data_IF_961054571127
#
_entry.id   IF_961054571127
#
_cell.length_a   1.000
_cell.length_b   1.000
_cell.length_c   1.000
_cell.angle_alpha   90.00
_cell.angle_beta   90.00
_cell.angle_gamma   90.00
#
_symmetry.space_group_name_H-M   'P 1'
#
loop_
_entity.id
_entity.type
_entity.pdbx_description
1 polymer ?
#
# COMPACT_ATOMS: atom_id res chain seq x y z
N UNK A 1 19.46 39.02 -29.86
CA UNK A 1 18.49 37.73 -30.05
C UNK A 1 18.83 37.01 -28.91
N UNK A 2 18.28 36.58 -27.91
CA UNK A 2 18.39 35.77 -26.65
C UNK A 2 18.51 34.63 -27.00
N UNK A 3 19.39 33.92 -26.09
CA UNK A 3 20.13 32.81 -25.92
C UNK A 3 19.49 31.73 -26.28
N UNK A 4 19.29 30.92 -26.34
CA UNK A 4 18.59 29.13 -26.71
C UNK A 4 18.82 29.07 -25.51
N UNK A 5 19.66 28.82 -24.50
CA UNK A 5 19.25 29.12 -23.01
C UNK A 5 18.27 29.88 -22.04
N UNK A 6 17.91 30.80 -22.48
CA UNK A 6 16.94 31.73 -22.30
C UNK A 6 15.43 31.30 -22.75
N UNK A 7 15.13 31.17 -23.52
CA UNK A 7 14.25 30.42 -24.41
C UNK A 7 13.61 28.94 -23.44
N UNK A 8 14.78 27.98 -23.31
CA UNK A 8 13.76 27.04 -22.93
C UNK A 8 13.80 27.34 -21.36
N UNK A 9 14.49 27.92 -20.38
CA UNK A 9 13.62 28.38 -18.99
C UNK A 9 12.57 28.86 -19.01
N UNK A 10 12.22 29.89 -20.14
CA UNK A 10 10.83 30.57 -19.97
C UNK A 10 9.78 29.72 -20.21
N UNK A 11 10.38 28.62 -21.36
CA UNK A 11 9.27 27.29 -21.88
C UNK A 11 8.58 26.95 -20.68
N UNK A 12 9.99 26.23 -19.46
CA UNK A 12 9.51 25.35 -18.43
C UNK A 12 8.78 26.10 -17.36
N UNK A 13 8.93 27.42 -17.62
CA UNK A 13 8.56 27.91 -16.06
C UNK A 13 6.85 28.51 -16.33
N UNK A 14 6.47 28.39 -17.98
CA UNK A 14 5.03 28.73 -18.08
C UNK A 14 4.50 27.61 -17.86
N UNK A 15 5.26 26.26 -18.56
CA UNK A 15 4.36 25.20 -18.29
C UNK A 15 4.06 24.40 -16.58
N UNK A 16 4.83 25.18 -15.48
CA UNK A 16 4.56 25.07 -14.28
C UNK A 16 3.00 26.13 -13.33
N UNK A 17 3.08 27.44 -14.36
CA UNK A 17 2.06 28.58 -13.69
C UNK A 17 0.88 27.74 -14.78
N UNK A 18 0.53 27.32 -15.43
CA UNK A 18 -0.74 26.87 -16.41
C UNK A 18 -0.94 25.70 -15.74
N UNK A 19 -0.51 24.71 -15.22
CA UNK A 19 -0.63 23.28 -14.07
C UNK A 19 -0.97 23.49 -12.80
N UNK A 20 -0.84 24.80 -12.22
CA UNK A 20 -1.41 25.08 -10.85
C UNK A 20 -2.47 26.05 -11.35
N UNK A 21 -2.88 26.90 -12.08
CA UNK A 21 -4.27 27.25 -12.21
C UNK A 21 -5.68 26.22 -13.28
N UNK A 22 -5.29 24.97 -13.65
CA UNK A 22 -6.32 23.73 -13.93
C UNK A 22 -6.42 23.36 -12.99
N UNK A 23 -5.71 23.09 -11.94
CA UNK A 23 -5.83 22.61 -10.73
C UNK A 23 -6.97 23.42 -9.89
N UNK A 24 -7.34 25.08 -10.08
CA UNK A 24 -7.59 25.63 -8.82
C UNK A 24 -9.06 25.96 -9.69
N UNK A 25 -9.92 26.02 -10.89
CA UNK A 25 -10.50 25.58 -11.35
C UNK A 25 -12.18 24.96 -11.13
N UNK A 26 -11.77 24.01 -10.94
CA UNK A 26 -12.85 22.81 -10.02
C UNK A 26 -12.94 22.86 -8.70
N UNK A 27 -13.78 23.60 -8.33
CA UNK A 27 -15.03 24.06 -7.39
C UNK A 27 -16.37 23.85 -7.87
N UNK A 28 -17.20 22.86 -7.95
CA UNK A 28 -18.26 22.56 -8.05
C UNK A 28 -19.12 23.27 -6.90
N UNK A 29 -19.96 24.14 -7.05
CA UNK A 29 -21.29 24.47 -6.35
C UNK A 29 -21.87 23.84 -6.66
N UNK A 30 -22.13 22.87 -5.03
CA UNK A 30 -23.86 21.84 -5.34
C UNK A 30 -24.62 23.14 -4.55
N UNK A 31 -25.95 23.05 -5.26
CA UNK A 31 -26.80 23.54 -5.09
C UNK A 31 -27.78 22.86 -4.21
N UNK A 32 -27.71 23.37 -3.07
CA UNK A 32 -28.85 22.75 -2.13
C UNK A 32 -30.53 23.09 -2.98
N UNK A 33 -31.02 21.33 -3.25
CA UNK A 33 -32.26 20.95 -3.78
C UNK A 33 -33.07 20.67 -2.62
N UNK A 34 -34.32 21.33 -2.61
CA UNK A 34 -35.54 21.13 -1.09
C UNK A 34 -36.24 19.94 -1.54
N UNK A 35 -35.96 19.21 -0.25
CA UNK A 35 -36.95 17.56 -0.09
C UNK A 35 -38.51 18.01 -0.59
N UNK A 36 -39.20 17.31 -2.02
CA UNK A 36 -40.09 17.07 -1.43
C UNK A 36 -40.67 15.63 -1.10
N UNK A 37 -41.86 15.52 -0.24
CA UNK A 37 -42.02 14.80 0.34
C UNK A 37 -42.45 12.88 -0.13
N UNK A 38 -42.62 11.87 -0.19
CA UNK A 38 -43.00 10.66 -0.89
C UNK A 38 -42.74 10.16 0.31
N UNK A 39 -42.99 9.40 1.23
CA UNK A 39 -42.40 8.53 2.66
C UNK A 39 -43.07 7.12 1.53
N UNK A 40 -41.82 6.18 1.82
CA UNK A 40 -41.68 4.98 1.45
C UNK A 40 -40.88 4.02 2.44
N UNK A 41 -41.67 3.00 3.40
CA UNK A 41 -40.90 3.14 4.56
C UNK A 41 -40.02 2.10 4.26
N UNK A 42 -38.52 2.42 4.93
CA UNK A 42 -37.20 1.74 4.92
C UNK A 42 -37.63 0.49 6.16
N UNK A 43 -37.25 -0.82 5.55
CA UNK A 43 -36.69 -1.36 6.39
C UNK A 43 -35.10 -1.41 6.80
N UNK A 44 -35.00 -1.14 8.24
CA UNK A 44 -33.90 -0.56 8.74
C UNK A 44 -32.47 -1.44 8.40
N UNK A 45 -31.86 -1.07 8.05
CA UNK A 45 -30.58 -1.34 7.31
C UNK A 45 -29.43 -1.48 9.23
N UNK A 46 -29.60 -1.80 9.91
CA UNK A 46 -28.81 -2.31 10.85
C UNK A 46 -27.55 -3.03 10.41
N UNK A 47 -26.60 -1.75 10.64
CA UNK A 47 -24.81 -1.62 10.97
C UNK A 47 -24.43 -3.37 10.25
N UNK A 48 -23.47 -2.25 8.87
CA UNK A 48 -23.03 -2.94 7.85
C UNK A 48 -21.36 -2.37 8.34
N UNK A 49 -21.32 -1.33 9.59
CA UNK A 49 -20.20 -0.24 9.49
C UNK A 49 -19.02 -1.27 10.14
N UNK A 50 -18.90 -2.39 10.23
CA UNK A 50 -18.15 -3.27 10.85
C UNK A 50 -17.57 -5.07 10.12
N UNK A 51 -17.14 -4.09 9.31
CA UNK A 51 -16.66 -5.56 8.37
C UNK A 51 -15.14 -6.11 8.19
N UNK A 52 -15.65 -7.20 8.53
CA UNK A 52 -14.33 -8.43 8.75
C UNK A 52 -14.53 -9.58 7.59
N UNK A 53 -13.63 -10.00 7.53
CA UNK A 53 -13.06 -10.61 6.43
C UNK A 53 -14.36 -12.33 5.61
N UNK A 54 -15.13 -12.18 6.18
CA UNK A 54 -16.01 -12.94 5.86
C UNK A 54 -17.37 -12.73 6.04
N UNK A 55 -17.69 -11.24 5.36
CA UNK A 55 -18.62 -10.69 5.31
C UNK A 55 -19.79 -11.43 3.99
N UNK A 56 -18.83 -11.61 3.02
CA UNK A 56 -19.48 -12.36 1.51
C UNK A 56 -20.09 -13.36 2.19
N UNK A 57 -19.50 -14.19 3.15
CA UNK A 57 -20.33 -15.76 3.59
C UNK A 57 -21.94 -15.36 3.97
N UNK A 58 -21.45 -14.71 5.05
CA UNK A 58 -22.81 -14.36 5.75
C UNK A 58 -23.91 -13.58 4.41
N UNK A 59 -23.36 -13.07 3.48
CA UNK A 59 -24.63 -12.24 2.75
C UNK A 59 -24.83 -13.52 1.64
N UNK A 60 -24.11 -14.54 0.89
CA UNK A 60 -24.54 -15.69 0.38
C UNK A 60 -25.06 -16.13 1.14
N UNK A 61 -24.93 -16.59 2.02
CA UNK A 61 -25.99 -17.70 3.07
C UNK A 61 -27.09 -16.88 3.93
N UNK A 62 -26.96 -15.97 3.98
CA UNK A 62 -28.34 -14.87 4.33
C UNK A 62 -29.27 -14.73 3.20
N UNK A 63 -28.97 -15.08 1.46
CA UNK A 63 -29.51 -14.70 0.81
C UNK A 63 -30.41 -15.94 0.58
N UNK A 64 -30.73 -17.20 1.36
CA UNK A 64 -31.07 -18.09 1.54
C UNK A 64 -32.50 -18.13 2.82
N UNK A 65 -33.78 -18.05 2.46
CA UNK A 65 -34.58 -18.60 3.02
C UNK A 65 -36.02 -19.04 2.30
N UNK A 66 -35.67 -20.86 2.04
CA UNK A 66 -36.45 -21.69 1.35
C UNK A 66 -36.88 -21.82 0.27
N UNK A 67 -36.11 -23.41 -0.11
CA UNK A 67 -36.55 -24.69 -1.11
C UNK A 67 -35.88 -23.86 -2.66
N UNK A 68 -34.45 -24.89 -2.15
CA UNK A 68 -34.47 -25.89 -3.83
C UNK A 68 -33.13 -27.17 -3.21
N UNK A 69 -32.99 -27.79 -3.92
CA UNK A 69 -31.78 -29.28 -3.36
C UNK A 69 -30.75 -28.08 -3.61
N UNK A 70 -29.99 -27.91 -3.45
CA UNK A 70 -28.51 -26.85 -3.21
C UNK A 70 -27.30 -27.62 -4.05
N UNK A 71 -27.36 -27.49 -5.21
CA UNK A 71 -26.04 -28.02 -5.70
C UNK A 71 -24.85 -27.16 -5.46
N UNK A 72 -24.24 -28.30 -4.94
CA UNK A 72 -22.65 -27.31 -4.57
C UNK A 72 -21.93 -27.44 -5.31
N UNK A 73 -21.61 -26.29 -6.61
CA UNK A 73 -21.06 -26.16 -7.95
C UNK A 73 -19.24 -25.90 -7.35
N UNK A 74 -19.35 -25.38 -6.61
CA UNK A 74 -17.50 -25.72 -5.23
C UNK A 74 -17.05 -27.16 -5.85
N UNK A 75 -17.64 -28.30 -5.33
CA UNK A 75 -17.68 -29.49 -5.30
C UNK A 75 -17.51 -30.31 -6.71
N UNK A 76 -17.92 -29.32 -7.80
CA UNK A 76 -17.45 -30.25 -9.60
C UNK A 76 -16.63 -30.07 -9.87
N UNK A 77 -15.43 -28.69 -9.54
CA UNK A 77 -14.21 -28.84 -10.47
C UNK A 77 -13.49 -28.09 -9.06
N UNK A 78 -12.40 -28.40 -8.73
CA UNK A 78 -10.93 -28.33 -8.13
C UNK A 78 -10.45 -27.67 -8.82
N UNK A 79 -10.86 -26.75 -9.90
CA UNK A 79 -9.65 -25.54 -9.83
C UNK A 79 -8.65 -25.79 -8.96
N UNK A 80 -7.67 -25.36 -9.11
CA UNK A 80 -6.92 -24.82 -8.12
C UNK A 80 -6.29 -23.34 -7.84
N UNK A 81 -7.99 -22.61 -7.68
CA UNK A 81 -7.55 -21.99 -7.91
C UNK A 81 -7.61 -21.32 -5.82
N UNK A 82 -6.15 -20.62 -5.60
CA UNK A 82 -5.63 -19.78 -4.89
C UNK A 82 -6.98 -18.90 -3.62
N UNK A 83 -7.95 -19.56 -3.10
CA UNK A 83 -9.11 -19.21 -2.30
C UNK A 83 -8.72 -17.62 -1.81
N UNK A 84 -7.38 -17.69 -0.68
CA UNK A 84 -6.43 -16.74 0.51
C UNK A 84 -5.84 -15.51 -0.95
N UNK A 85 -5.98 -15.20 -1.90
CA UNK A 85 -5.51 -13.96 -2.39
C UNK A 85 -6.30 -13.08 -2.06
N UNK A 86 -5.85 -11.87 -2.47
CA UNK A 86 -6.80 -10.63 -1.78
C UNK A 86 -7.69 -10.30 -3.21
N UNK A 87 -7.28 -10.90 -4.40
CA UNK A 87 -7.83 -10.88 -5.65
C UNK A 87 -9.22 -11.71 -5.68
N UNK A 88 -9.23 -13.07 -5.35
CA UNK A 88 -10.28 -13.95 -4.70
C UNK A 88 -11.12 -13.31 -3.73
N UNK A 89 -10.57 -12.98 -2.47
CA UNK A 89 -11.20 -12.17 -1.71
C UNK A 89 -12.20 -10.85 -2.45
N UNK A 90 -11.95 -10.13 -3.24
CA UNK A 90 -11.80 -9.10 -3.75
C UNK A 90 -13.35 -9.15 -4.69
N UNK A 91 -12.92 -10.32 -5.29
CA UNK A 91 -14.43 -10.78 -6.02
C UNK A 91 -15.09 -11.87 -5.54
N UNK A 92 -15.15 -12.14 -4.13
CA UNK A 92 -16.39 -12.62 -3.92
C UNK A 92 -17.21 -11.57 -3.11
N UNK A 93 -16.51 -10.19 -2.27
CA UNK A 93 -16.74 -9.71 -1.52
C UNK A 93 -17.83 -8.34 -2.70
N UNK A 94 -17.33 -8.11 -4.23
CA UNK A 94 -17.87 -7.68 -5.35
C UNK A 94 -19.19 -8.63 -5.78
N UNK A 95 -18.65 -10.03 -6.26
CA UNK A 95 -20.22 -10.84 -6.51
C UNK A 95 -21.16 -11.10 -5.25
N UNK A 96 -20.43 -10.91 -4.23
CA UNK A 96 -22.03 -10.51 -2.93
C UNK A 96 -22.68 -9.72 -2.80
N UNK A 97 -21.91 -8.87 -3.00
CA UNK A 97 -22.67 -7.39 -2.86
C UNK A 97 -23.79 -6.61 -3.89
N UNK A 98 -23.31 -7.39 -5.29
CA UNK A 98 -23.82 -7.73 -6.69
C UNK A 98 -25.21 -8.08 -6.60
N UNK A 99 -24.92 -9.68 -6.15
CA UNK A 99 -26.21 -10.53 -5.94
C UNK A 99 -27.09 -9.68 -5.12
N UNK A 100 -26.69 -9.36 -3.87
CA UNK A 100 -27.62 -9.04 -2.70
C UNK A 100 -28.38 -8.32 -3.32
N UNK A 101 -27.75 -7.02 -4.32
CA UNK A 101 -28.66 -5.76 -5.12
C UNK A 101 -29.28 -6.52 -6.13
N UNK A 102 -29.26 -7.70 -6.73
CA UNK A 102 -30.17 -8.27 -7.87
C UNK A 102 -31.31 -8.77 -7.25
N UNK A 103 -31.12 -9.15 -6.06
CA UNK A 103 -32.04 -10.39 -5.34
C UNK A 103 -33.86 -9.56 -5.39
N UNK A 104 -33.70 -8.23 -5.59
CA UNK A 104 -35.29 -7.83 -5.68
C UNK A 104 -35.40 -7.75 -7.13
N UNK A 105 -34.95 -8.48 -8.08
CA UNK A 105 -35.17 -8.06 -9.04
C UNK A 105 -34.95 -6.88 -9.94
N UNK A 106 -34.69 -5.83 -9.96
CA UNK A 106 -34.19 -4.55 -9.88
C UNK A 106 -33.12 -4.45 -11.01
N UNK A 107 -33.09 -3.77 -12.25
CA UNK A 107 -31.72 -3.61 -13.17
C UNK A 107 -30.98 -2.55 -11.95
N UNK A 108 -30.08 -3.26 -12.35
CA UNK A 108 -28.99 -2.25 -11.96
C UNK A 108 -28.24 -1.21 -12.35
N UNK A 109 -28.14 0.08 -11.74
CA UNK A 109 -27.59 1.33 -12.65
C UNK A 109 -26.32 1.11 -12.46
N UNK A 110 -25.39 2.07 -13.03
CA UNK A 110 -24.03 2.43 -12.69
C UNK A 110 -23.42 2.81 -11.42
N UNK A 111 -24.62 3.73 -10.89
CA UNK A 111 -24.53 4.39 -9.81
C UNK A 111 -24.44 3.14 -8.26
N UNK A 112 -25.57 1.69 -8.65
CA UNK A 112 -24.66 0.40 -7.72
C UNK A 112 -23.68 -0.32 -7.87
N UNK A 113 -22.90 0.05 -9.02
CA UNK A 113 -21.57 -0.55 -9.44
C UNK A 113 -20.68 0.33 -8.51
N UNK A 114 -21.05 1.60 -8.87
CA UNK A 114 -19.92 2.54 -8.31
C UNK A 114 -20.13 2.47 -6.17
N UNK A 115 -21.52 2.21 -6.24
CA UNK A 115 -21.49 1.87 -4.76
C UNK A 115 -20.79 0.80 -4.22
N UNK A 116 -21.23 -0.65 -4.61
CA UNK A 116 -20.71 -1.73 -4.50
C UNK A 116 -18.88 -1.31 -4.57
N UNK A 117 -18.27 -0.49 -5.33
CA UNK A 117 -17.10 -0.61 -5.73
C UNK A 117 -16.27 0.41 -4.87
N UNK A 118 -16.65 1.29 -4.48
CA UNK A 118 -16.52 2.13 -3.47
C UNK A 118 -16.51 1.54 -1.77
N UNK A 119 -17.48 0.86 -1.75
CA UNK A 119 -17.84 -0.03 -0.17
C UNK A 119 -16.72 -0.80 -0.08
N UNK A 120 -16.00 -1.63 -1.13
CA UNK A 120 -15.12 -2.74 -1.30
C UNK A 120 -13.86 -1.52 -0.86
N UNK A 121 -13.58 -0.69 -2.06
CA UNK A 121 -12.19 -0.31 -2.09
C UNK A 121 -11.67 0.80 -0.66
N UNK A 122 -13.14 0.73 0.03
CA UNK A 122 -13.17 1.55 1.58
C UNK A 122 -13.19 0.43 2.64
N UNK A 123 -12.69 -1.01 2.54
CA UNK A 123 -12.42 -1.70 3.22
C UNK A 123 -11.19 -1.46 3.33
N UNK A 124 -10.90 -1.75 5.09
CA UNK A 124 -9.31 -1.78 5.51
C UNK A 124 -8.52 -2.62 4.99
N UNK A 125 -8.59 -3.76 4.79
CA UNK A 125 -8.31 -5.14 4.19
C UNK A 125 -7.70 -4.46 2.69
N UNK A 126 -8.50 -4.08 1.93
CA UNK A 126 -7.49 -3.43 0.46
C UNK A 126 -7.27 -1.91 1.06
N UNK A 127 -6.97 -1.09 1.33
CA UNK A 127 -6.29 0.45 1.76
C UNK A 127 -5.04 -0.03 1.92
N UNK A 128 -4.40 -0.91 3.06
CA UNK A 128 -3.22 -0.50 3.53
C UNK A 128 -2.21 -1.94 3.52
N UNK A 129 -1.00 -2.37 3.12
CA UNK A 129 -0.12 -3.41 3.70
C UNK A 129 0.02 -3.46 4.86
N UNK A 130 -0.07 -4.44 5.76
CA UNK A 130 0.55 -4.43 7.16
C UNK A 130 2.29 -4.77 7.12
N UNK A 131 3.17 -3.60 7.45
CA UNK A 131 4.04 -4.05 7.40
C UNK A 131 4.34 -4.57 8.71
N UNK A 132 5.44 -5.31 9.55
CA UNK A 132 6.21 -5.44 10.90
C UNK A 132 6.79 -4.36 11.63
N UNK A 133 6.20 -4.01 12.56
CA UNK A 133 6.33 -2.71 13.28
C UNK A 133 7.33 -3.00 14.25
N UNK A 134 8.65 -2.88 14.27
CA UNK A 134 9.48 -2.43 15.24
C UNK A 134 9.23 -1.46 16.48
N UNK A 135 9.70 -1.78 17.66
CA UNK A 135 9.56 -1.09 19.09
C UNK A 135 10.67 -0.89 19.75
N UNK A 136 10.65 -0.39 21.14
CA UNK A 136 12.07 -0.09 21.68
C UNK A 136 12.77 -1.53 21.84
N UNK A 137 11.48 -2.66 22.60
CA UNK A 137 11.35 -3.63 23.57
C UNK A 137 12.42 -5.05 22.13
N UNK A 138 12.59 -4.31 20.58
CA UNK A 138 13.34 -5.18 19.93
C UNK A 138 15.00 -5.11 19.73
N UNK A 139 15.18 -3.75 20.13
CA UNK A 139 16.49 -3.07 19.99
C UNK A 139 17.20 -3.73 20.95
N UNK A 140 18.57 -3.45 20.87
CA UNK A 140 19.81 -3.55 21.93
C UNK A 140 19.95 -2.54 22.59
N UNK A 141 19.56 -1.68 23.45
CA UNK A 141 20.15 -0.53 24.27
C UNK A 141 20.98 -0.37 24.95
N UNK A 142 22.28 0.25 24.62
CA UNK A 142 23.14 0.96 25.42
C UNK A 142 22.63 1.84 25.94
N UNK A 143 22.86 2.26 27.05
CA UNK A 143 23.05 3.02 28.28
C UNK A 143 24.21 4.63 28.13
N UNK A 144 24.93 3.63 27.12
CA UNK A 144 26.12 4.76 26.86
C UNK A 144 25.52 5.50 26.11
N UNK A 145 26.12 7.11 26.61
CA UNK A 145 25.49 8.07 25.44
C UNK A 145 27.15 9.05 25.53
N UNK A 146 28.39 8.24 25.71
CA UNK A 146 29.28 9.19 25.77
C UNK A 146 30.12 9.29 24.17
N UNK A 147 30.94 9.83 24.23
CA UNK A 147 31.44 10.67 22.85
C UNK A 147 31.97 9.33 22.18
N UNK A 148 32.41 8.15 22.65
CA UNK A 148 32.97 6.98 22.17
C UNK A 148 31.74 6.30 21.49
N UNK A 149 30.75 5.64 22.51
CA UNK A 149 30.03 5.10 22.22
C UNK A 149 29.32 6.15 21.01
N UNK A 150 28.94 7.02 20.90
CA UNK A 150 27.79 7.49 19.90
C UNK A 150 28.88 7.56 18.25
N UNK A 151 30.21 7.40 18.56
CA UNK A 151 31.10 7.18 17.37
C UNK A 151 30.97 6.00 16.67
N UNK A 152 31.26 4.97 17.48
CA UNK A 152 30.80 4.11 17.67
C UNK A 152 29.51 3.56 16.55
N UNK A 153 28.26 3.55 17.43
CA UNK A 153 27.66 3.93 16.59
C UNK A 153 27.07 4.52 15.34
N UNK A 154 27.43 5.50 14.58
CA UNK A 154 27.94 5.89 13.74
C UNK A 154 28.54 5.35 13.11
N UNK A 155 29.65 5.08 12.73
CA UNK A 155 30.38 4.17 11.78
C UNK A 155 29.74 3.36 11.88
N UNK A 156 29.03 2.08 12.77
CA UNK A 156 28.33 1.12 11.95
C UNK A 156 27.11 1.74 11.68
N UNK A 157 26.46 2.37 11.51
CA UNK A 157 25.25 3.04 10.72
C UNK A 157 25.46 2.85 9.50
N UNK A 158 26.98 3.97 9.04
CA UNK A 158 27.25 4.43 7.88
C UNK A 158 28.16 3.13 7.40
N UNK A 159 28.58 2.13 7.48
CA UNK A 159 29.30 0.90 7.55
C UNK A 159 28.01 -0.02 7.02
N UNK A 160 27.27 -0.11 7.23
CA UNK A 160 25.29 -0.82 7.01
C UNK A 160 24.75 0.12 6.11
N UNK A 161 24.86 0.81 5.98
CA UNK A 161 24.03 2.13 4.97
C UNK A 161 24.64 1.82 3.58
N UNK A 162 26.11 1.84 3.70
CA UNK A 162 27.02 1.50 2.40
C UNK A 162 27.16 0.16 2.14
N UNK A 163 27.13 -0.35 2.58
CA UNK A 163 27.13 -2.44 2.26
C UNK A 163 25.58 -2.28 1.51
N UNK A 164 24.53 -2.58 2.15
CA UNK A 164 23.18 -2.59 1.82
C UNK A 164 22.96 -1.76 0.71
N UNK A 165 23.99 -0.26 0.38
CA UNK A 165 23.15 0.54 -0.65
C UNK A 165 23.70 -0.26 -2.17
N UNK A 166 25.02 -0.74 -1.86
CA UNK A 166 25.50 -1.92 -2.76
C UNK A 166 25.03 -2.81 -3.87
N UNK A 167 24.04 -3.28 -2.87
CA UNK A 167 23.40 -4.97 -2.96
C UNK A 167 22.19 -4.22 -4.19
N UNK A 168 21.49 -3.36 -3.46
CA UNK A 168 20.58 -2.83 -4.28
C UNK A 168 20.52 -1.85 -5.73
N UNK A 169 20.58 -2.57 -6.87
CA UNK A 169 21.10 -1.73 -8.20
C UNK A 169 19.83 -1.56 -9.00
N UNK A 170 18.68 -2.06 -8.87
CA UNK A 170 17.89 -2.11 -9.45
C UNK A 170 16.40 -1.40 -8.69
N UNK A 171 15.23 -0.49 -9.78
CA UNK A 171 14.01 0.11 -9.43
C UNK A 171 13.22 -0.73 -9.18
N UNK A 172 12.39 -1.17 -8.15
CA UNK A 172 11.45 -2.09 -8.17
C UNK A 172 10.34 -1.47 -9.37
N UNK A 173 10.00 -0.31 -9.80
CA UNK A 173 9.08 -0.05 -10.51
C UNK A 173 9.42 -0.43 -12.10
N UNK A 174 10.38 -0.35 -12.45
CA UNK A 174 11.41 -0.74 -13.75
C UNK A 174 11.40 -2.37 -13.81
N UNK A 175 11.70 -3.14 -12.57
CA UNK A 175 11.39 -4.48 -13.09
C UNK A 175 10.36 -4.90 -13.20
N UNK A 176 9.03 -4.08 -12.06
CA UNK A 176 7.25 -4.72 -12.26
C UNK A 176 6.81 -4.34 -14.00
N UNK A 177 7.45 -3.14 -14.48
CA UNK A 177 7.44 -2.64 -15.73
C UNK A 177 7.59 -3.26 -16.79
N UNK A 178 8.94 -3.97 -16.59
CA UNK A 178 9.69 -4.45 -17.51
C UNK A 178 8.74 -6.34 -17.62
N UNK A 179 8.82 -6.56 -16.63
CA UNK A 179 7.76 -8.36 -15.90
C UNK A 179 6.81 -7.71 -17.13
N UNK A 180 5.67 -6.96 -16.55
CA UNK A 180 4.28 -6.67 -17.08
C UNK A 180 4.56 -6.74 -18.73
N UNK A 181 5.35 -5.31 -19.13
CA UNK A 181 5.39 -5.71 -20.91
C UNK A 181 6.13 -6.70 -21.21
N UNK A 182 6.47 -7.53 -21.01
CA UNK A 182 7.15 -8.65 -21.79
C UNK A 182 6.41 -9.49 -21.15
N UNK A 183 5.87 -9.88 -20.20
CA UNK A 183 4.99 -11.37 -20.10
C UNK A 183 5.43 -12.46 -19.06
N UNK A 184 6.53 -11.69 -18.86
CA UNK A 184 7.88 -12.76 -17.75
C UNK A 184 8.11 -12.64 -16.64
N UNK A 185 8.12 -13.43 -15.86
CA UNK A 185 7.11 -13.18 -14.54
C UNK A 185 9.01 -13.29 -13.69
N UNK A 186 10.00 -14.42 -14.95
CA UNK A 186 11.23 -14.74 -14.01
C UNK A 186 11.83 -13.48 -13.79
N UNK A 187 11.40 -12.30 -14.78
CA UNK A 187 12.03 -11.16 -14.20
C UNK A 187 12.05 -10.44 -12.64
N UNK A 188 10.55 -10.61 -12.23
CA UNK A 188 10.35 -10.79 -10.84
C UNK A 188 11.69 -10.55 -9.56
N UNK A 189 12.18 -12.31 -10.01
CA UNK A 189 13.05 -12.41 -9.21
C UNK A 189 14.19 -11.47 -9.13
N UNK A 190 14.04 -10.50 -9.76
CA UNK A 190 15.33 -9.62 -9.35
C UNK A 190 14.54 -8.92 -7.83
N UNK A 191 13.18 -8.55 -8.02
CA UNK A 191 12.94 -7.85 -6.51
C UNK A 191 13.60 -8.65 -5.24
N UNK A 192 13.77 -10.49 -5.69
CA UNK A 192 14.39 -10.93 -4.55
C UNK A 192 15.75 -10.43 -4.01
N UNK A 193 16.56 -9.79 -4.66
CA UNK A 193 17.71 -8.92 -4.78
C UNK A 193 17.27 -7.86 -3.48
N UNK A 194 16.35 -7.26 -4.20
CA UNK A 194 16.17 -5.38 -3.49
C UNK A 194 15.58 -5.98 -1.77
N UNK A 195 14.59 -7.31 -1.97
CA UNK A 195 13.84 -7.59 -0.40
C UNK A 195 15.03 -8.09 -0.08
N UNK A 196 15.54 -9.26 -0.34
CA UNK A 196 16.96 -10.09 0.55
C UNK A 196 17.76 -8.84 0.97
N UNK A 197 18.41 -7.58 0.67
CA UNK A 197 19.08 -6.54 1.08
C UNK A 197 18.25 -5.65 2.29
N UNK A 198 16.90 -5.54 1.53
CA UNK A 198 16.52 -4.66 2.45
C UNK A 198 15.70 -4.89 3.74
N UNK A 199 16.01 -6.78 3.98
CA UNK A 199 15.99 -7.31 4.93
C UNK A 199 17.03 -7.76 6.27
N UNK A 200 17.98 -7.75 4.96
CA UNK A 200 19.46 -7.28 5.79
C UNK A 200 19.77 -6.59 6.35
N UNK A 201 19.45 -5.51 5.68
CA UNK A 201 19.42 -4.04 6.61
C UNK A 201 18.33 -3.78 7.82
N UNK A 202 17.44 -4.33 8.05
CA UNK A 202 16.97 -4.87 9.33
C UNK A 202 17.60 -5.87 10.18
N UNK A 203 18.01 -6.58 10.19
CA UNK A 203 18.67 -7.65 10.69
C UNK A 203 19.99 -7.14 11.20
N UNK A 204 20.47 -6.10 9.87
CA UNK A 204 21.65 -5.46 10.57
C UNK A 204 21.62 -4.51 11.77
N UNK A 205 20.23 -3.72 11.76
CA UNK A 205 19.82 -3.22 12.37
C UNK A 205 19.85 -3.41 13.93
N UNK A 206 18.46 -4.51 13.80
CA UNK A 206 18.34 -5.27 15.55
C UNK A 206 19.62 -5.86 15.60
N UNK A 207 20.56 -6.20 15.23
CA UNK A 207 21.89 -6.36 15.62
C UNK A 207 22.85 -5.30 16.26
N UNK A 208 22.57 -3.93 16.41
CA UNK A 208 23.27 -2.85 16.49
C UNK A 208 22.63 -2.64 17.57
N UNK A 209 23.78 -1.81 18.62
CA UNK A 209 23.67 -1.17 19.82
C UNK A 209 23.56 0.16 19.75
N UNK A 210 22.06 0.30 20.54
CA UNK A 210 21.64 1.96 20.29
C UNK A 210 21.49 2.55 21.17
N UNK A 211 22.47 3.81 21.35
CA UNK A 211 22.10 4.70 22.15
C UNK A 211 21.27 4.71 22.67
N UNK A 212 20.79 5.52 23.48
CA UNK A 212 19.05 5.53 24.25
C UNK A 212 18.69 7.24 23.15
N UNK A 213 19.56 7.93 22.88
CA UNK A 213 19.91 9.40 22.18
C UNK A 213 18.83 9.00 20.71
N UNK A 214 19.70 7.58 20.16
CA UNK A 214 19.54 7.28 18.93
C UNK A 214 18.25 6.65 18.57
N UNK A 215 17.37 5.80 19.93
CA UNK A 215 16.30 5.27 19.49
C UNK A 215 15.68 5.70 18.46
N UNK A 216 14.84 7.09 18.42
CA UNK A 216 13.81 7.29 18.00
C UNK A 216 14.21 7.32 16.20
N UNK A 217 15.43 7.56 16.09
CA UNK A 217 15.69 7.67 14.84
C UNK A 217 16.04 6.55 14.18
N UNK A 218 16.18 5.73 14.77
CA UNK A 218 17.00 4.53 14.50
C UNK A 218 15.49 3.77 14.05
N UNK A 219 14.44 3.52 15.28
CA UNK A 219 13.51 2.63 14.94
C UNK A 219 12.51 3.65 13.43
N UNK A 220 12.60 4.50 13.01
CA UNK A 220 11.98 5.11 12.56
C UNK A 220 12.37 4.85 10.77
N UNK A 221 13.63 4.82 10.73
CA UNK A 221 14.56 4.62 9.72
C UNK A 221 14.50 3.21 9.50
N UNK A 222 14.46 2.18 10.57
CA UNK A 222 13.96 0.82 10.24
C UNK A 222 12.62 0.52 9.59
N UNK A 223 11.39 0.69 10.40
CA UNK A 223 10.52 0.42 9.91
C UNK A 223 10.11 1.60 8.94
N UNK A 224 10.56 2.50 8.08
CA UNK A 224 10.47 2.82 7.09
C UNK A 224 10.88 1.91 6.07
N UNK A 225 12.25 1.33 6.14
CA UNK A 225 12.31 0.08 5.22
C UNK A 225 11.35 -0.97 5.70
N UNK A 226 10.89 -1.69 6.48
CA UNK A 226 9.82 -2.57 6.76
C UNK A 226 8.97 -2.91 5.78
N UNK A 227 8.37 -1.04 5.77
CA UNK A 227 7.23 -1.09 4.64
C UNK A 227 7.61 -0.97 3.35
N UNK A 228 8.70 -0.64 3.07
CA UNK A 228 9.16 -0.82 1.27
C UNK A 228 9.25 -2.26 1.24
N UNK A 229 9.82 -3.06 2.00
CA UNK A 229 9.94 -4.86 2.30
C UNK A 229 8.64 -5.28 1.77
N UNK A 230 7.60 -5.29 2.65
CA UNK A 230 6.09 -5.68 2.08
C UNK A 230 5.51 -5.18 0.84
N UNK A 231 5.94 -3.71 0.62
CA UNK A 231 5.22 -3.13 -0.92
C UNK A 231 6.04 -3.56 -1.46
N UNK A 232 7.31 -4.32 -1.89
CA UNK A 232 8.27 -4.73 -2.49
C UNK A 232 7.83 -6.31 -2.68
N UNK A 233 7.25 -6.89 -1.82
CA UNK A 233 6.93 -8.53 -1.77
C UNK A 233 5.54 -8.27 -2.27
N UNK A 234 4.86 -7.00 -2.00
CA UNK A 234 3.55 -7.60 -2.22
C UNK A 234 3.25 -6.67 -4.38
N UNK A 235 4.00 -6.17 -4.76
CA UNK A 235 4.57 -6.03 -6.16
C UNK A 235 5.11 -7.05 -6.95
N UNK A 236 5.71 -8.21 -6.31
CA UNK A 236 5.82 -9.32 -6.60
C UNK A 236 5.18 -10.57 -7.12
N UNK A 237 3.61 -10.13 -6.48
CA UNK A 237 2.44 -10.99 -6.45
C UNK A 237 1.75 -10.73 -8.01
N UNK A 238 2.36 -9.74 -8.95
CA UNK A 238 1.48 -9.13 -9.57
C UNK A 238 0.71 -10.29 -10.79
N UNK A 239 1.50 -11.22 -11.00
CA UNK A 239 0.88 -12.74 -11.44
C UNK A 239 -0.52 -13.39 -10.57
N UNK A 240 -0.18 -12.97 -9.47
CA UNK A 240 -0.73 -14.51 -8.28
C UNK A 240 -1.50 -13.71 -7.79
N UNK A 241 -1.58 -12.41 -7.74
CA UNK A 241 -2.27 -11.53 -6.54
C UNK A 241 -2.51 -10.13 -7.48
N UNK A 242 -2.88 -10.19 -8.36
CA UNK A 242 -3.36 -8.72 -8.80
C UNK A 242 -3.48 -7.19 -8.09
N UNK A 243 -4.86 -7.78 -7.05
CA UNK A 243 -4.91 -6.60 -6.55
C UNK A 243 -3.76 -6.51 -5.28
N UNK A 244 -3.20 -7.20 -4.63
CA UNK A 244 -2.31 -7.43 -3.44
C UNK A 244 -0.90 -6.50 -3.88
N UNK A 245 -0.77 -7.01 -5.61
CA UNK A 245 0.55 -6.15 -6.45
C UNK A 245 0.54 -4.75 -6.64
N UNK A 246 -1.31 -4.46 -6.60
CA UNK A 246 -1.51 -2.79 -6.98
C UNK A 246 -1.68 -2.21 -5.81
N UNK A 247 -1.97 -2.52 -4.65
CA UNK A 247 -1.83 -2.26 -3.42
C UNK A 247 -0.46 -1.69 -3.20
N UNK A 248 0.51 -2.75 -2.95
CA UNK A 248 1.94 -2.49 -2.88
C UNK A 248 2.02 -1.21 -4.09
N UNK A 249 1.79 -1.32 -5.17
CA UNK A 249 2.39 -0.20 -6.18
C UNK A 249 1.86 1.25 -6.12
N UNK A 250 0.52 0.88 -5.27
CA UNK A 250 -0.14 3.01 -4.80
C UNK A 250 0.26 2.97 -3.82
N UNK A 251 1.01 2.27 -2.79
CA UNK A 251 1.72 3.08 -1.51
C UNK A 251 3.09 3.34 -2.04
N UNK A 252 4.23 2.49 -2.58
CA UNK A 252 5.80 2.42 -3.23
C UNK A 252 6.14 4.08 -3.10
N UNK A 253 5.07 4.90 -3.70
CA UNK A 253 5.86 6.07 -3.79
C UNK A 253 5.73 7.23 -2.16
N UNK A 254 4.50 7.04 -1.51
CA UNK A 254 4.89 7.34 -0.09
C UNK A 254 5.29 6.66 0.94
N UNK A 255 5.40 5.39 0.52
CA UNK A 255 6.84 4.52 1.40
C UNK A 255 8.59 5.26 1.26
N UNK A 256 8.21 5.00 -0.07
CA UNK A 256 9.69 5.89 -0.70
C UNK A 256 10.15 7.15 0.25
N UNK A 257 9.24 7.68 0.06
CA UNK A 257 9.43 9.17 0.44
C UNK A 257 9.36 9.52 2.13
N UNK A 258 8.63 8.02 2.46
CA UNK A 258 8.95 8.17 4.56
C UNK A 258 10.44 7.60 4.52
N UNK A 259 10.57 7.07 3.49
CA UNK A 259 12.35 5.98 4.03
C UNK A 259 13.11 7.71 3.54
N UNK A 260 13.12 8.05 2.44
CA UNK A 260 14.01 9.09 2.10
C UNK A 260 14.10 10.28 3.26
N UNK A 261 12.67 10.56 4.21
CA UNK A 261 12.87 11.59 5.07
C UNK A 261 13.32 10.89 6.47
N UNK A 262 13.11 9.88 6.59
CA UNK A 262 13.85 9.25 8.06
C UNK A 262 15.36 8.79 7.60
N UNK A 263 15.93 8.24 6.55
CA UNK A 263 17.08 8.44 5.93
C UNK A 263 18.05 10.12 6.38
N UNK A 264 17.34 11.02 5.79
CA UNK A 264 17.41 12.49 6.21
C UNK A 264 17.66 12.63 7.82
N UNK A 265 16.92 12.02 8.38
CA UNK A 265 16.43 12.22 10.35
C UNK A 265 17.71 11.30 11.10
N UNK A 266 18.27 10.56 10.09
CA UNK A 266 19.00 9.76 10.63
C UNK A 266 20.73 10.14 9.89
N UNK A 267 20.74 11.00 8.80
CA UNK A 267 21.93 11.63 8.29
C UNK A 267 22.28 12.51 9.23
N UNK A 268 20.70 13.39 9.81
CA UNK A 268 20.90 14.80 10.47
C UNK A 268 21.67 14.22 11.97
N UNK A 269 20.79 13.28 12.38
CA UNK A 269 21.65 12.92 13.93
C UNK A 269 22.98 12.63 13.57
N UNK A 270 23.18 11.70 12.83
CA UNK A 270 24.80 11.19 13.01
C UNK A 270 25.83 12.36 12.85
N UNK A 271 25.60 13.38 12.25
CA UNK A 271 26.06 14.51 11.37
C UNK A 271 26.31 15.42 12.60
N UNK A 272 26.19 15.27 13.72
CA UNK A 272 25.73 16.16 15.24
C UNK A 272 27.11 14.79 15.93
N UNK A 273 27.23 14.02 15.71
CA UNK A 273 27.98 13.60 16.65
C UNK A 273 29.77 13.54 16.06
N UNK A 274 30.36 14.46 16.72
CA UNK A 274 31.63 15.19 16.68
C UNK A 274 32.84 14.05 16.54
#
# INVERSE_FOLDING_TARGET
MPSRKIITTIIICLGAIVSIWLLNRASINITKQQATDNSISTYSYEDLENSTSTDWKKILTSLDKKTEDFQDLTKQNSFDYDETTLTAQMSKDFMSQYLLLKKGGRQLTADDIDKITSNIMSSPQYKQLSAPVYVTKNLKISPNNDISSLRNYRDQINLILKNRSLEIRDNPIMVLSSAAKTNNSALLDRLDVIINASNGFIQDFLNTNVPESAISVHLNLMNAVSALVVNTEAMKEIYNDPVRAMMGLSQYTSYTTNFQKRLAEMNSYLSKIK
#
